data_IF_512535335307
#
_entry.id   IF_512535335307
#
_cell.length_a   1.000
_cell.length_b   1.000
_cell.length_c   1.000
_cell.angle_alpha   90.00
_cell.angle_beta   90.00
_cell.angle_gamma   90.00
#
_symmetry.space_group_name_H-M   'P 1'
#
loop_
_entity.id
_entity.type
_entity.pdbx_description
1 polymer ?
#
# COMPACT_ATOMS: atom_id res chain seq x y z
N UNK A 1 0.62 11.09 32.30
CA UNK A 1 1.10 11.22 31.09
C UNK A 1 0.53 10.73 30.35
N UNK A 2 -0.46 11.55 29.60
CA UNK A 2 -1.33 11.07 28.40
C UNK A 2 -0.60 10.21 27.21
N UNK A 3 -1.47 9.01 26.66
CA UNK A 3 -1.00 8.38 25.42
C UNK A 3 -1.15 9.36 24.62
N UNK A 4 0.07 9.27 24.35
CA UNK A 4 0.22 10.37 23.04
C UNK A 4 -0.74 9.90 21.64
N UNK A 5 -1.42 10.60 21.85
CA UNK A 5 -2.86 10.62 21.18
C UNK A 5 -2.07 11.04 19.69
N UNK A 6 -1.25 10.23 19.04
CA UNK A 6 -0.31 10.21 17.97
C UNK A 6 -1.51 10.75 16.71
N UNK A 7 -1.41 11.15 15.81
CA UNK A 7 -2.43 11.08 14.50
C UNK A 7 -2.05 10.12 13.78
N UNK A 8 -2.88 8.84 13.39
CA UNK A 8 -2.71 7.51 12.69
C UNK A 8 -1.81 8.17 11.77
N UNK A 9 -1.62 9.47 10.70
CA UNK A 9 -0.38 9.82 9.50
C UNK A 9 0.69 10.04 10.31
N UNK A 10 1.28 10.01 11.63
CA UNK A 10 2.40 10.27 11.68
C UNK A 10 2.91 8.73 12.13
N UNK A 11 2.12 7.82 12.62
CA UNK A 11 2.75 6.28 12.28
C UNK A 11 3.27 6.18 10.77
N UNK A 12 2.10 6.35 9.45
CA UNK A 12 2.55 5.86 8.55
C UNK A 12 3.96 6.93 8.13
N UNK A 13 4.19 7.78 8.66
CA UNK A 13 5.10 8.52 8.49
C UNK A 13 6.68 7.88 9.26
N UNK A 14 6.18 7.52 9.92
CA UNK A 14 7.61 6.92 10.87
C UNK A 14 7.53 5.76 10.21
N UNK A 15 7.11 4.43 10.34
CA UNK A 15 7.07 3.64 9.57
C UNK A 15 8.21 3.85 7.84
N UNK A 16 8.04 4.76 7.34
CA UNK A 16 8.83 5.08 6.33
C UNK A 16 9.77 5.75 6.03
N UNK A 17 10.22 6.47 7.93
CA UNK A 17 11.19 6.72 8.15
C UNK A 17 12.21 5.93 8.75
N UNK A 18 11.49 4.58 9.31
CA UNK A 18 12.52 3.32 9.83
C UNK A 18 12.91 2.35 8.65
N UNK A 19 11.76 2.51 7.74
CA UNK A 19 12.39 1.94 6.34
C UNK A 19 13.38 2.78 5.47
N UNK A 20 14.18 3.65 5.57
CA UNK A 20 14.59 4.60 4.90
C UNK A 20 16.46 4.33 5.82
N UNK A 21 15.65 4.30 6.98
CA UNK A 21 17.06 3.78 8.23
C UNK A 21 17.60 2.70 8.43
N UNK A 22 16.76 1.98 7.34
CA UNK A 22 17.43 0.36 7.16
C UNK A 22 16.80 -0.51 8.13
N UNK A 23 15.82 -0.29 9.07
CA UNK A 23 15.12 -0.80 9.81
C UNK A 23 14.36 -2.36 8.95
N UNK A 24 14.95 -3.58 9.84
CA UNK A 24 14.27 -5.15 9.23
C UNK A 24 12.57 -5.01 9.47
N UNK A 25 11.96 -5.69 7.86
CA UNK A 25 10.63 -6.23 7.78
C UNK A 25 10.33 -5.55 9.17
N UNK A 26 10.29 -7.02 10.47
CA UNK A 26 9.46 -6.83 11.41
C UNK A 26 8.75 -5.52 12.36
N UNK A 27 10.09 -5.24 12.17
CA UNK A 27 10.34 -3.60 13.31
C UNK A 27 9.22 -2.27 12.10
N UNK A 28 9.21 -2.45 10.76
CA UNK A 28 8.89 -2.19 10.10
C UNK A 28 6.95 -2.07 10.13
N UNK A 29 6.74 -3.59 9.91
CA UNK A 29 5.54 -4.11 10.08
C UNK A 29 4.58 -3.69 11.70
N UNK A 30 5.48 -3.56 12.32
CA UNK A 30 5.01 -3.05 14.13
C UNK A 30 4.45 -1.71 13.64
N UNK A 31 5.13 -0.95 13.39
CA UNK A 31 5.07 0.39 13.01
C UNK A 31 3.70 0.46 11.84
N UNK A 32 3.42 -0.18 11.05
CA UNK A 32 2.76 0.13 9.96
C UNK A 32 1.11 -0.36 10.73
N UNK A 33 1.69 -1.77 11.32
CA UNK A 33 -0.20 -2.28 12.15
C UNK A 33 -0.42 -1.31 12.82
N UNK A 34 0.47 -0.51 13.67
CA UNK A 34 -0.04 0.37 14.19
C UNK A 34 -0.98 1.64 13.59
N UNK A 35 -0.22 2.16 12.54
CA UNK A 35 -0.70 2.85 11.48
C UNK A 35 -1.90 2.63 11.22
N UNK A 36 -2.11 1.21 10.43
CA UNK A 36 -3.70 0.35 9.63
C UNK A 36 -4.68 0.67 10.91
N UNK A 37 -4.06 0.34 12.20
CA UNK A 37 -5.33 0.17 13.50
C UNK A 37 -5.69 1.40 13.83
N UNK A 38 -4.95 2.80 14.05
CA UNK A 38 -5.51 4.12 14.24
C UNK A 38 -6.06 4.34 12.79
N UNK A 39 -5.77 4.38 10.99
CA UNK A 39 -6.29 5.15 10.04
C UNK A 39 -7.95 4.09 10.19
N UNK A 40 -8.04 2.92 10.61
CA UNK A 40 -8.82 2.67 10.80
C UNK A 40 -9.84 2.98 11.53
N UNK A 41 -9.49 3.22 12.27
CA UNK A 41 -10.57 3.66 14.06
C UNK A 41 -11.30 5.27 13.18
N UNK A 42 -10.35 6.11 13.04
CA UNK A 42 -10.14 6.86 11.92
C UNK A 42 -11.25 7.55 10.99
N UNK A 43 -11.36 6.29 10.44
CA UNK A 43 -12.11 6.34 9.19
C UNK A 43 -11.55 6.37 8.01
N UNK A 44 -9.71 6.55 8.16
CA UNK A 44 -9.26 7.01 6.65
C UNK A 44 -8.67 5.78 5.49
N UNK A 45 -9.75 5.37 5.40
CA UNK A 45 -9.82 4.15 4.59
C UNK A 45 -8.85 3.75 3.04
N UNK A 46 -8.53 5.54 2.39
CA UNK A 46 -7.47 5.35 1.53
C UNK A 46 -6.14 5.31 2.12
N UNK A 47 -5.99 6.29 2.88
CA UNK A 47 -4.63 6.16 3.79
C UNK A 47 -4.17 4.68 4.69
N UNK A 48 -5.69 3.86 4.72
CA UNK A 48 -5.31 2.42 5.14
C UNK A 48 -5.13 1.50 4.37
N UNK A 49 -5.52 1.88 3.14
CA UNK A 49 -5.47 0.98 1.78
C UNK A 49 -3.37 1.45 1.61
N UNK A 50 -3.30 2.60 1.19
CA UNK A 50 -1.81 2.79 1.21
C UNK A 50 -0.96 2.18 1.67
N UNK A 51 -1.20 1.85 3.42
CA UNK A 51 -0.50 1.40 4.37
C UNK A 51 -0.11 -0.05 4.26
N UNK A 52 -1.40 -0.46 3.44
CA UNK A 52 -1.52 -1.78 3.36
C UNK A 52 -0.54 -2.48 1.74
N UNK A 53 -0.37 -1.22 0.71
CA UNK A 53 0.18 -1.62 -0.41
C UNK A 53 1.87 -1.22 0.15
N UNK A 54 2.46 -0.58 0.55
CA UNK A 54 3.76 -0.30 1.50
C UNK A 54 4.64 -0.89 1.92
N UNK A 55 3.44 -1.71 3.03
CA UNK A 55 3.83 -3.14 3.89
C UNK A 55 4.00 -4.13 2.59
N UNK A 56 3.10 -4.33 1.85
CA UNK A 56 3.07 -5.31 1.00
C UNK A 56 4.20 -5.59 0.23
N UNK A 57 4.61 -4.21 -0.37
CA UNK A 57 5.75 -4.25 -1.48
C UNK A 57 7.24 -4.63 -0.17
N UNK A 58 7.26 -3.98 0.95
CA UNK A 58 8.64 -4.07 1.81
C UNK A 58 8.49 -5.75 1.88
N UNK A 59 7.01 -6.29 2.31
CA UNK A 59 7.20 -8.14 2.30
C UNK A 59 7.86 -8.96 1.14
N UNK A 60 7.70 -8.38 0.38
CA UNK A 60 7.87 -8.58 -0.91
C UNK A 60 9.41 -8.64 -1.36
N UNK A 61 10.26 -7.34 -0.98
CA UNK A 61 11.43 -6.96 -0.87
C UNK A 61 12.17 -8.00 -0.20
N UNK A 62 11.67 -8.03 1.18
CA UNK A 62 12.36 -8.99 2.19
C UNK A 62 11.99 -10.64 2.04
N UNK A 63 11.51 -11.06 1.04
CA UNK A 63 11.13 -12.47 0.71
C UNK A 63 9.90 -12.87 1.21
N UNK A 64 9.10 -12.01 1.87
CA UNK A 64 7.35 -12.60 2.84
C UNK A 64 6.55 -12.57 1.85
N UNK A 65 6.49 -13.38 0.62
CA UNK A 65 5.68 -13.37 -0.17
C UNK A 65 4.18 -13.38 0.35
N UNK A 66 3.88 -14.98 1.45
CA UNK A 66 2.84 -14.82 1.31
C UNK A 66 2.29 -13.42 2.37
N UNK A 67 2.77 -12.58 3.14
CA UNK A 67 2.39 -11.33 3.85
C UNK A 67 2.25 -10.40 2.72
N UNK A 68 3.13 -10.20 1.93
CA UNK A 68 2.91 -9.34 0.66
C UNK A 68 1.39 -9.48 -0.09
N UNK A 69 0.98 -10.90 -0.56
CA UNK A 69 -0.40 -11.70 -1.12
C UNK A 69 -1.53 -10.96 -0.62
N UNK A 70 -1.44 -10.81 1.07
CA UNK A 70 -2.27 -10.64 2.15
C UNK A 70 -2.66 -9.21 2.13
N UNK A 71 -1.49 -8.76 1.88
CA UNK A 71 -1.76 -7.02 2.21
C UNK A 71 -2.14 -6.52 0.71
N UNK A 72 -1.74 -6.83 -0.09
CA UNK A 72 -2.29 -6.52 -1.80
C UNK A 72 -3.66 -6.78 -1.44
N UNK A 73 -4.11 -8.21 -0.99
CA UNK A 73 -5.66 -8.44 -1.32
C UNK A 73 -6.33 -6.91 0.05
N UNK A 74 -6.04 -7.07 0.93
CA UNK A 74 -6.08 -5.92 1.67
C UNK A 74 -6.35 -4.74 1.33
N UNK A 75 -5.48 -4.19 0.53
CA UNK A 75 -5.30 -2.59 -0.26
C UNK A 75 -6.58 -2.76 -1.40
N UNK A 76 -6.37 -3.90 -2.08
CA UNK A 76 -7.61 -4.14 -2.86
C UNK A 76 -8.78 -3.94 -2.59
N UNK A 77 -9.58 -4.49 -1.38
CA UNK A 77 -10.55 -4.35 -0.61
C UNK A 77 -10.87 -3.04 -0.23
N UNK A 78 -9.67 -2.37 0.06
CA UNK A 78 -10.23 -1.16 1.11
C UNK A 78 -10.12 -0.05 0.11
N UNK A 79 -9.60 -0.07 -1.39
CA UNK A 79 -9.60 1.17 -2.51
C UNK A 79 -10.78 0.49 -2.65
N UNK A 80 -11.26 -0.71 -3.38
CA UNK A 80 -13.06 -1.11 -3.40
C UNK A 80 -14.00 -0.03 -2.93
N UNK A 81 -14.18 -0.94 -1.49
CA UNK A 81 -14.82 0.48 -0.53
C UNK A 81 -14.72 1.54 -0.88
N UNK A 82 -13.66 2.28 -0.85
CA UNK A 82 -13.49 3.69 -0.87
C UNK A 82 -13.63 4.13 -2.34
N UNK A 83 -13.69 3.53 -2.95
CA UNK A 83 -14.49 3.92 -4.69
C UNK A 83 -13.42 4.00 -5.65
N UNK A 84 -12.26 3.79 -5.20
CA UNK A 84 -11.30 4.13 -6.30
C UNK A 84 -11.01 3.05 -7.29
N UNK A 85 -11.79 3.56 -8.34
CA UNK A 85 -11.84 2.41 -9.30
C UNK A 85 -10.79 2.44 -10.34
N UNK A 86 -10.10 3.85 -10.46
CA UNK A 86 -9.10 3.42 -11.30
C UNK A 86 -7.54 2.76 -10.85
N UNK A 87 -7.87 3.05 -9.60
CA UNK A 87 -6.67 2.63 -8.70
C UNK A 87 -6.82 1.10 -8.58
N UNK A 88 -8.32 0.17 -8.42
CA UNK A 88 -8.60 -0.95 -7.86
C UNK A 88 -8.01 -1.90 -9.81
N UNK A 89 -8.58 -1.00 -10.64
CA UNK A 89 -8.21 -1.57 -12.03
C UNK A 89 -7.02 -1.86 -12.35
N UNK A 90 -6.22 -0.57 -12.10
CA UNK A 90 -4.40 -1.02 -11.74
C UNK A 90 -3.95 -1.88 -11.37
N UNK A 91 -4.35 -1.69 -9.72
CA UNK A 91 -4.43 -3.20 -9.04
C UNK A 91 -4.24 -4.36 -9.50
N UNK A 92 -5.71 -4.90 -10.41
CA UNK A 92 -5.78 -6.10 -10.92
C UNK A 92 -5.23 -6.55 -12.04
N UNK A 93 -4.37 -5.54 -13.17
CA UNK A 93 -3.55 -5.51 -14.02
C UNK A 93 -2.36 -5.72 -13.63
N UNK A 94 -2.20 -5.33 -12.38
CA UNK A 94 -0.46 -5.40 -12.07
C UNK A 94 -0.75 -7.07 -11.16
N UNK A 95 -1.73 -7.27 -10.10
CA UNK A 95 -1.47 -8.23 -9.58
C UNK A 95 -2.67 -9.55 -9.88
N UNK A 96 -2.81 -10.29 -10.93
CA UNK A 96 -3.89 -11.14 -11.31
C UNK A 96 -3.70 -12.23 -10.73
N UNK A 97 -2.62 -12.80 -10.67
CA UNK A 97 -2.87 -14.05 -9.73
C UNK A 97 -3.37 -14.04 -8.00
N UNK A 98 -2.93 -12.67 -7.58
CA UNK A 98 -3.19 -12.37 -5.90
C UNK A 98 -4.56 -12.22 -6.18
N UNK A 99 -5.24 -11.53 -6.90
CA UNK A 99 -5.94 -11.02 -7.12
C UNK A 99 -7.43 -11.91 -7.66
N UNK A 100 -7.08 -13.15 -8.36
CA UNK A 100 -8.32 -14.06 -8.92
C UNK A 100 -9.20 -14.75 -7.87
N UNK A 101 -9.26 -15.06 -6.50
CA UNK A 101 -9.96 -15.52 -5.48
C UNK A 101 -10.59 -14.19 -4.79
N UNK A 102 -10.23 -12.58 -4.84
CA UNK A 102 -11.07 -11.96 -4.03
C UNK A 102 -12.47 -11.27 -4.88
N UNK A 103 -12.06 -11.62 -6.44
CA UNK A 103 -13.05 -10.65 -7.47
C UNK A 103 -14.17 -12.17 -7.49
N UNK A 104 -13.95 -13.16 -7.33
CA UNK A 104 -15.15 -14.53 -7.24
C UNK A 104 -15.87 -14.26 -5.74
N UNK A 105 -15.45 -14.28 -5.09
CA UNK A 105 -16.05 -13.56 -3.53
C UNK A 105 -17.05 -12.82 -3.73
N UNK A 106 -16.23 -11.20 -4.44
CA UNK A 106 -17.42 -9.95 -4.09
C UNK A 106 -18.20 -10.24 -5.47
N UNK A 107 -18.06 -11.20 -6.57
CA UNK A 107 -19.72 -10.74 -7.58
C UNK A 107 -20.69 -11.52 -6.94
N UNK A 108 -20.83 -11.84 -5.77
CA UNK A 108 -22.20 -12.30 -5.52
C UNK A 108 -23.35 -10.95 -4.73
N UNK A 109 -22.85 -10.09 -5.01
CA UNK A 109 -22.98 -8.51 -4.44
C UNK A 109 -23.06 -7.67 -5.68
N UNK A 110 -24.00 -7.63 -6.17
CA UNK A 110 -24.97 -6.43 -6.37
C UNK A 110 -24.48 -6.55 -8.33
N UNK A 111 -25.35 -6.60 -9.24
CA UNK A 111 -25.91 -6.69 -10.44
C UNK A 111 -26.51 -5.31 -10.10
N UNK A 112 -25.08 -4.13 -10.35
CA UNK A 112 -25.98 -2.64 -10.49
C UNK A 112 -24.91 -1.95 -11.84
N UNK A 113 -25.40 -1.91 -12.75
CA UNK A 113 -25.14 -1.62 -14.03
C UNK A 113 -24.90 0.35 -13.97
N UNK A 114 -23.42 0.77 -14.19
CA UNK A 114 -23.33 2.17 -14.87
C UNK A 114 -21.78 1.53 -15.48
N UNK A 115 -21.71 1.50 -16.97
CA UNK A 115 -20.83 1.60 -17.76
C UNK A 115 -20.65 3.06 -17.92
N UNK A 116 -18.97 2.99 -17.90
CA UNK A 116 -18.25 4.12 -18.56
C UNK A 116 -17.01 3.41 -18.97
N UNK A 117 -17.17 3.71 -20.52
CA UNK A 117 -16.21 2.95 -21.55
C UNK A 117 -14.80 3.75 -21.77
N UNK A 118 -13.82 3.08 -21.41
CA UNK A 118 -12.94 2.96 -22.01
C UNK A 118 -11.85 3.91 -22.44
N UNK A 119 -11.15 3.69 -21.90
CA UNK A 119 -9.37 4.33 -22.56
C UNK A 119 -8.13 3.20 -22.12
N UNK A 120 -7.65 3.19 -23.24
CA UNK A 120 -6.50 1.95 -23.49
C UNK A 120 -5.00 2.74 -22.25
N UNK A 121 -5.33 2.11 -21.22
CA UNK A 121 -4.17 1.90 -20.46
C UNK A 121 -2.93 1.66 -20.87
N UNK A 122 -1.80 2.90 -20.52
CA UNK A 122 -0.43 2.43 -20.36
C UNK A 122 0.36 1.77 -19.56
N UNK A 123 0.55 0.80 -20.25
CA UNK A 123 1.46 -0.13 -19.70
C UNK A 123 2.48 0.50 -18.40
N UNK A 124 2.68 0.86 -17.56
CA UNK A 124 3.28 2.01 -16.46
C UNK A 124 4.36 0.69 -15.93
N UNK A 125 5.14 0.74 -16.50
CA UNK A 125 6.33 -0.36 -15.65
C UNK A 125 6.55 0.33 -14.65
N UNK A 126 6.63 -0.51 -13.76
CA UNK A 126 6.52 -0.38 -12.18
C UNK A 126 8.12 0.33 -11.99
N UNK A 127 8.09 1.28 -12.18
CA UNK A 127 9.01 2.10 -11.43
C UNK A 127 8.87 2.33 -9.91
N UNK A 128 9.05 1.31 -9.03
CA UNK A 128 9.34 1.53 -7.80
C UNK A 128 9.56 3.03 -7.48
N UNK A 129 8.79 3.55 -6.55
CA UNK A 129 8.76 4.62 -6.47
C UNK A 129 9.85 4.76 -5.34
N UNK A 130 10.75 3.95 -4.66
CA UNK A 130 11.56 3.89 -3.94
C UNK A 130 12.90 3.77 -4.47
N UNK A 131 12.83 3.04 -6.12
CA UNK A 131 14.15 2.65 -6.79
C UNK A 131 14.75 3.68 -7.06
N UNK A 132 14.35 4.95 -7.54
CA UNK A 132 14.98 6.33 -8.15
C UNK A 132 14.81 7.22 -6.94
N UNK A 133 14.18 6.88 -5.92
CA UNK A 133 14.79 8.05 -4.34
C UNK A 133 16.02 7.04 -3.15
N UNK A 134 17.14 6.37 -3.96
CA UNK A 134 18.34 5.81 -4.07
C UNK A 134 19.24 7.65 -3.86
N UNK A 135 18.84 8.21 -3.13
CA UNK A 135 19.08 9.77 -2.95
C UNK A 135 21.01 9.32 -2.42
N UNK A 136 22.12 8.61 -3.25
CA UNK A 136 23.05 8.06 -2.16
C UNK A 136 23.47 9.59 -1.39
N UNK A 137 23.01 9.15 -0.02
CA UNK A 137 23.78 9.92 0.79
C UNK A 137 25.24 10.64 0.47
N UNK A 138 26.38 9.58 -0.25
CA UNK A 138 27.35 10.15 -0.85
C UNK A 138 27.18 11.39 -1.75
N UNK A 139 26.65 11.82 -2.02
CA UNK A 139 26.54 12.89 -3.07
C UNK A 139 26.66 14.27 -2.51
N UNK A 140 26.42 14.45 -1.31
CA UNK A 140 26.05 15.66 -0.85
C UNK A 140 27.43 15.87 -0.48
N UNK A 141 28.68 15.42 -0.26
CA UNK A 141 30.18 15.14 0.59
C UNK A 141 31.39 16.31 -0.53
N UNK A 142 31.24 15.80 -1.65
CA UNK A 142 31.73 16.35 -3.13
C UNK A 142 31.53 18.05 -3.51
N UNK A 143 30.80 18.81 -3.17
CA UNK A 143 30.59 20.05 -3.10
C UNK A 143 31.12 21.29 -1.83
N UNK A 144 32.82 20.88 -1.31
CA UNK A 144 33.34 21.85 -0.78
C UNK A 144 34.86 22.17 -0.85
#
# INVERSE_FOLDING_TARGET
RGAMNMPPCLWLLQSQMALAQGAGFHEAKILFDKAIAGLHRCAFRHLEALSCELLAEVADEYGEHEWATHYVQKAYGLYKEWGAEAKVRQMREAFPSDLHHVDASSAFSLKSSRSFDGLPGRRLRRTSWWSEAKLSVTDIASVA
#
